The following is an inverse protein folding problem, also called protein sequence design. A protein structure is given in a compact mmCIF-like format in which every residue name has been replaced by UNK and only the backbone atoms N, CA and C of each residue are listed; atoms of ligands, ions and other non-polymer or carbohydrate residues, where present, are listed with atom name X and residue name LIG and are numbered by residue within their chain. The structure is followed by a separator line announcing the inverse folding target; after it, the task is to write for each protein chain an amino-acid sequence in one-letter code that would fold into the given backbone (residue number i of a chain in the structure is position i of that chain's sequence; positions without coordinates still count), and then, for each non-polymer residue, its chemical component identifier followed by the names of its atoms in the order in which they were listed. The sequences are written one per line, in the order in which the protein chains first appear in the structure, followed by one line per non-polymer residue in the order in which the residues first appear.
data_IF_028307959345
#
_entry.id   IF_028307959345
#
_cell.length_a   1.000
_cell.length_b   1.000
_cell.length_c   1.000
_cell.angle_alpha   90.00
_cell.angle_beta   90.00
_cell.angle_gamma   90.00
#
_symmetry.space_group_name_H-M   'P 1'
#
loop_
_entity.id
_entity.type
_entity.pdbx_description
1 polymer ?
#
# COMPACT_ATOMS: atom_id res chain seq x y z
N UNK A 1 3.81 12.67 1.13
CA UNK A 1 3.17 12.43 0.30
C UNK A 1 4.02 11.36 -0.78
N UNK A 2 4.61 12.09 -1.39
CA UNK A 2 5.82 11.16 -2.32
C UNK A 2 6.24 9.84 -2.20
N UNK A 3 6.50 10.25 -0.52
CA UNK A 3 7.22 8.95 0.37
C UNK A 3 6.34 7.50 0.35
N UNK A 4 4.74 7.82 -0.24
CA UNK A 4 4.28 6.35 -0.47
C UNK A 4 4.72 5.52 -1.86
N UNK A 5 5.02 6.41 -2.79
CA UNK A 5 5.44 6.34 -4.27
C UNK A 5 6.73 5.84 -4.39
N UNK A 6 7.37 6.20 -3.03
CA UNK A 6 9.17 5.44 -2.72
C UNK A 6 8.92 4.22 -2.20
N UNK A 7 8.43 4.49 -1.12
CA UNK A 7 7.90 3.29 -0.18
C UNK A 7 7.70 2.36 -0.64
N UNK A 8 6.06 2.20 -1.47
CA UNK A 8 5.74 1.42 -1.88
C UNK A 8 6.00 0.65 -3.83
N UNK A 9 7.34 1.79 -4.18
CA UNK A 9 7.68 1.12 -5.03
C UNK A 9 7.85 0.21 -6.05
N UNK A 10 8.82 -1.09 -5.13
CA UNK A 10 8.86 -2.33 -5.34
C UNK A 10 7.53 -3.09 -5.81
N UNK A 11 6.37 -2.65 -5.06
CA UNK A 11 4.87 -3.74 -4.98
C UNK A 11 4.02 -2.83 -6.18
N UNK A 12 4.15 -1.67 -6.70
CA UNK A 12 3.59 -0.91 -7.36
C UNK A 12 4.25 -0.90 -8.75
N UNK A 13 5.47 -1.44 -8.87
CA UNK A 13 6.03 -0.93 -10.53
C UNK A 13 5.31 -2.38 -11.03
N UNK A 14 5.86 -1.22 -12.99
CA UNK A 14 5.51 -2.60 -13.75
C UNK A 14 6.99 -2.98 -13.94
N UNK A 15 6.99 -3.95 -14.82
CA UNK A 15 5.90 -5.00 -15.31
C UNK A 15 4.85 -5.79 -14.18
N UNK A 16 3.86 -6.67 -14.86
CA UNK A 16 3.45 -7.24 -13.76
C UNK A 16 3.78 -8.33 -12.99
N UNK A 17 5.11 -8.94 -13.67
CA UNK A 17 5.88 -10.16 -13.44
C UNK A 17 7.02 -9.62 -12.44
N UNK A 18 7.52 -9.91 -11.15
CA UNK A 18 7.16 -10.72 -10.68
C UNK A 18 6.18 -10.29 -9.57
N UNK A 19 5.49 -10.49 -8.98
CA UNK A 19 4.15 -10.26 -8.69
C UNK A 19 4.88 -10.17 -7.08
N UNK A 20 5.07 -8.97 -6.28
CA UNK A 20 5.59 -8.94 -5.33
C UNK A 20 4.55 -8.53 -3.91
N UNK A 21 3.85 -9.19 -3.03
CA UNK A 21 3.11 -9.21 -1.93
C UNK A 21 3.78 -8.14 -0.86
N UNK A 22 2.83 -7.51 -0.85
CA UNK A 22 2.73 -6.64 0.51
C UNK A 22 3.06 -6.99 1.74
N UNK A 23 3.97 -7.11 2.97
CA UNK A 23 3.61 -7.55 3.95
C UNK A 23 2.96 -6.67 4.31
N UNK A 24 1.99 -6.81 5.25
CA UNK A 24 1.33 -5.80 6.43
C UNK A 24 1.85 -5.14 7.23
N UNK A 25 3.00 -5.49 7.70
CA UNK A 25 4.19 -4.73 8.57
C UNK A 25 5.11 -3.92 7.95
N UNK A 26 5.03 -4.12 6.15
CA UNK A 26 6.15 -3.17 5.33
C UNK A 26 6.05 -1.66 5.96
N UNK A 27 7.47 -0.98 5.17
CA UNK A 27 7.29 0.66 5.76
C UNK A 27 6.00 1.08 4.44
N UNK A 28 5.77 0.44 3.65
CA UNK A 28 4.90 0.58 2.35
C UNK A 28 3.37 0.83 3.01
N UNK A 29 2.96 -0.13 3.82
CA UNK A 29 1.42 -0.24 4.48
C UNK A 29 1.19 0.88 5.47
N UNK A 30 2.78 1.08 6.58
CA UNK A 30 2.76 1.73 7.02
C UNK A 30 2.14 3.17 6.95
N UNK A 31 2.69 3.67 5.48
CA UNK A 31 2.67 4.76 4.97
C UNK A 31 0.93 5.18 4.18
N UNK A 32 0.47 3.70 4.02
CA UNK A 32 -0.73 3.54 3.29
C UNK A 32 -1.76 3.49 4.42
N UNK A 33 -1.33 3.71 5.57
CA UNK A 33 -2.48 3.36 6.70
C UNK A 33 -2.20 4.98 7.21
N UNK A 34 -1.27 6.37 6.68
CA UNK A 34 -1.23 7.13 7.34
C UNK A 34 -2.38 8.10 6.48
N UNK A 35 -2.59 7.04 5.00
CA UNK A 35 -3.70 8.09 3.94
C UNK A 35 -4.95 7.62 4.68
N UNK A 36 -5.90 9.25 5.06
CA UNK A 36 -7.27 8.83 5.42
C UNK A 36 -8.05 8.13 4.06
N UNK A 37 -8.23 6.97 5.47
CA UNK A 37 -9.24 6.14 4.90
C UNK A 37 -8.63 5.19 3.67
N UNK A 38 -7.35 5.08 3.83
CA UNK A 38 -6.57 4.30 2.67
C UNK A 38 -7.07 5.09 1.13
N UNK A 39 -7.62 6.16 1.25
CA UNK A 39 -7.98 6.67 -0.32
C UNK A 39 -6.66 6.50 -1.63
N UNK A 40 -6.85 5.57 -2.04
CA UNK A 40 -5.93 5.32 -2.59
C UNK A 40 -5.98 6.28 -4.25
N UNK A 41 -6.75 6.80 -4.73
CA UNK A 41 -7.04 7.67 -5.49
C UNK A 41 -6.12 8.82 -5.36
N UNK A 42 -6.14 9.17 -4.02
CA UNK A 42 -4.99 10.27 -3.79
C UNK A 42 -3.82 10.03 -4.41
N UNK A 43 -3.23 8.91 -4.25
CA UNK A 43 -1.74 8.48 -4.69
C UNK A 43 -1.92 8.26 -6.03
N UNK A 44 -2.80 8.23 -6.62
CA UNK A 44 -2.65 8.29 -8.69
C UNK A 44 -2.69 9.91 -8.63
N UNK A 45 -3.18 10.79 -8.06
CA UNK A 45 -3.81 11.85 -8.25
C UNK A 45 -2.14 12.55 -8.10
N UNK A 46 -0.91 11.81 -6.88
CA UNK A 46 0.06 12.59 -6.96
C UNK A 46 0.84 12.01 -8.02
N UNK A 47 0.99 10.55 -8.38
CA UNK A 47 1.60 10.32 -9.52
C UNK A 47 1.33 10.60 -10.97
N UNK A 48 0.13 11.37 -10.87
CA UNK A 48 -0.16 12.12 -12.40
C UNK A 48 0.48 13.79 -12.83
N UNK A 49 1.04 14.15 -11.16
CA UNK A 49 1.94 15.33 -11.05
C UNK A 49 2.82 14.94 -11.25
N UNK A 50 3.83 14.03 -11.23
CA UNK A 50 4.84 13.42 -11.61
C UNK A 50 5.31 13.24 -13.47
N UNK A 51 6.75 13.49 -13.58
CA UNK A 51 6.90 13.05 -15.24
C UNK A 51 6.42 11.88 -15.67
N UNK A 52 6.30 11.89 -17.16
CA UNK A 52 5.08 11.31 -17.72
C UNK A 52 6.53 9.64 -17.83
N UNK A 53 7.60 9.44 -17.47
CA UNK A 53 8.28 8.79 -17.20
C UNK A 53 8.24 8.08 -16.59
N UNK A 54 8.36 8.60 -15.39
CA UNK A 54 7.83 7.88 -13.72
C UNK A 54 6.50 7.40 -13.72
N UNK A 55 5.28 8.29 -14.30
CA UNK A 55 4.06 7.29 -14.94
C UNK A 55 4.45 5.96 -15.28
N UNK A 56 5.07 5.76 -16.19
CA UNK A 56 5.05 4.61 -16.91
C UNK A 56 5.59 3.34 -16.28
N UNK A 57 6.57 3.98 -14.94
CA UNK A 57 7.10 3.11 -13.88
C UNK A 57 5.91 1.62 -13.19
N UNK A 58 4.80 2.57 -13.15
CA UNK A 58 3.73 2.56 -11.93
C UNK A 58 2.45 1.90 -12.50
N UNK A 59 2.34 1.17 -12.24
CA UNK A 59 0.73 -0.09 -11.99
C UNK A 59 -0.34 0.66 -11.11
N UNK A 60 -1.29 1.73 -12.16
CA UNK A 60 -2.45 2.16 -11.42
C UNK A 60 -3.39 1.00 -10.85
N UNK A 61 -3.08 0.13 -11.19
CA UNK A 61 -4.33 -1.21 -10.52
C UNK A 61 -3.55 -1.79 -9.26
N UNK A 62 -2.28 -1.92 -9.11
CA UNK A 62 -1.62 -2.28 -7.87
C UNK A 62 -1.42 -1.46 -6.65
N UNK A 63 -1.45 0.06 -7.30
CA UNK A 63 -1.82 1.36 -6.30
C UNK A 63 -3.19 1.17 -5.42
N UNK A 64 -4.40 0.92 -6.40
CA UNK A 64 -5.35 1.16 -5.92
C UNK A 64 -5.42 -0.55 -4.99
N UNK A 65 -5.21 -1.42 -5.47
CA UNK A 65 -4.93 -2.23 -4.32
C UNK A 65 -4.30 -2.72 -3.08
N UNK A 66 -3.36 -1.19 -2.80
CA UNK A 66 -2.60 -1.44 -1.64
C UNK A 66 -3.80 -1.12 -0.02
N UNK A 67 -5.29 -0.83 -0.59
CA UNK A 67 -5.83 0.12 0.02
C UNK A 67 -6.86 -1.49 1.04
N UNK A 68 -6.56 -2.47 0.15
CA UNK A 68 -7.03 -3.83 0.43
C UNK A 68 -5.88 -4.71 1.41
N UNK A 69 -4.54 -4.48 0.95
CA UNK A 69 -3.31 -5.19 1.20
C UNK A 69 -2.62 -4.80 2.45
N UNK A 70 -2.92 -3.54 2.58
CA UNK A 70 -2.59 -2.82 3.43
C UNK A 70 -3.21 -2.11 5.14
N UNK A 71 -4.56 -3.64 5.15
CA UNK A 71 -5.47 -3.52 6.02
C UNK A 71 -4.75 -4.03 7.61
N UNK A 72 -4.69 -2.93 8.75
CA UNK A 72 -4.16 -3.27 10.26
C UNK A 72 -4.59 -4.68 10.03
N UNK A 73 -3.54 -5.79 10.55
CA UNK A 73 -3.93 -6.69 11.54
C UNK A 73 -5.03 -6.62 12.49
N UNK A 74 -6.56 -7.53 12.20
CA UNK A 74 -6.92 -7.18 13.13
C UNK A 74 -6.43 -7.67 14.40
N UNK A 75 -6.50 -7.28 15.96
CA UNK A 75 -5.93 -7.90 16.83
C UNK A 75 -6.73 -9.13 16.77
N UNK A 76 -6.00 -10.20 17.53
CA UNK A 76 -6.72 -11.46 18.13
C UNK A 76 -7.60 -10.86 18.92
N UNK A 77 -8.82 -11.39 19.33
CA UNK A 77 -9.72 -11.22 20.44
C UNK A 77 -8.64 -11.50 21.36
N UNK A 78 -8.43 -11.12 22.55
CA UNK A 78 -7.75 -11.57 23.53
C UNK A 78 -8.61 -12.79 24.41
N UNK A 79 -7.33 -14.33 24.43
CA UNK A 79 -8.22 -15.25 24.78
C UNK A 79 -7.86 -15.26 26.14
N UNK A 80 -9.34 -14.48 26.79
CA UNK A 80 -9.47 -14.62 28.48
C UNK A 80 -8.98 -16.13 28.81
N UNK A 81 -7.83 -16.49 29.43
CA UNK A 81 -8.06 -17.90 29.83
C UNK A 81 -8.90 -17.49 31.03
N UNK A 82 -10.13 -18.42 31.20
CA UNK A 82 -10.60 -18.35 32.53
C UNK A 82 -10.00 -19.90 33.12
N UNK A 83 -8.67 -19.92 33.83
CA UNK A 83 -8.98 -20.82 34.81
C UNK A 83 -10.11 -20.95 35.48
N UNK A 84 -10.65 -22.19 35.66
CA UNK A 84 -11.80 -22.67 36.33
C UNK A 84 -10.74 -23.68 37.74
#
# INVERSE_FOLDING_TARGET
MEEILNLCHIFIKMPRFPIYVVSQNSPCCNAVRKVRDRNMQFVLILLSQQSKDRQKLYSKEKILRLRDLCVPPRHAPSHRQVMA
#
